data_IF_714407618201
#
_entry.id   IF_714407618201
#
_cell.length_a   1.000
_cell.length_b   1.000
_cell.length_c   1.000
_cell.angle_alpha   90.00
_cell.angle_beta   90.00
_cell.angle_gamma   90.00
#
_symmetry.space_group_name_H-M   'P 1'
#
loop_
_entity.id
_entity.type
_entity.pdbx_description
1 polymer ?
#
# COMPACT_ATOMS: atom_id res chain seq x y z
N UNK A 1 -16.79 8.36 -16.26
CA UNK A 1 -16.16 8.13 -14.81
C UNK A 1 -17.45 7.75 -13.96
N UNK A 2 -17.24 7.04 -13.05
CA UNK A 2 -17.72 6.22 -11.89
C UNK A 2 -19.07 7.46 -10.92
N UNK A 3 -19.72 7.37 -11.07
CA UNK A 3 -20.82 8.21 -9.87
C UNK A 3 -20.67 8.33 -8.82
N UNK A 4 -21.12 9.13 -7.88
CA UNK A 4 -21.38 8.68 -6.56
C UNK A 4 -21.97 7.78 -5.90
N UNK A 5 -23.05 7.33 -6.90
CA UNK A 5 -23.66 6.56 -5.96
C UNK A 5 -23.52 4.95 -5.80
N UNK A 6 -22.52 4.95 -7.08
CA UNK A 6 -21.24 3.44 -7.47
C UNK A 6 -20.92 3.63 -6.33
N UNK A 7 -20.28 4.22 -5.80
CA UNK A 7 -19.61 4.54 -4.19
C UNK A 7 -20.14 3.78 -3.62
N UNK A 8 -21.10 4.49 -2.88
CA UNK A 8 -22.06 3.89 -2.05
C UNK A 8 -22.81 2.24 -2.30
N UNK A 9 -22.81 1.73 -3.51
CA UNK A 9 -22.87 0.34 -3.94
C UNK A 9 -21.73 -0.09 -3.41
N UNK A 10 -20.67 -0.33 -3.71
CA UNK A 10 -19.39 -0.69 -3.30
C UNK A 10 -19.34 -0.56 -1.52
N UNK A 11 -19.31 0.38 -1.22
CA UNK A 11 -19.33 0.91 0.28
C UNK A 11 -20.42 -0.29 1.14
N UNK A 12 -21.45 -0.52 0.59
CA UNK A 12 -22.50 -1.39 0.67
C UNK A 12 -21.75 -2.97 0.63
N UNK A 13 -21.69 -3.22 -0.17
CA UNK A 13 -20.18 -4.47 -0.17
C UNK A 13 -19.58 -4.67 0.71
N UNK A 14 -18.40 -3.53 0.19
CA UNK A 14 -17.31 -3.38 1.40
C UNK A 14 -17.79 -3.76 3.08
N UNK A 15 -19.31 -3.64 3.54
CA UNK A 15 -19.21 -3.32 4.64
C UNK A 15 -20.19 -4.84 4.89
N UNK A 16 -20.32 -5.51 3.64
CA UNK A 16 -21.31 -6.70 3.76
C UNK A 16 -22.65 -6.57 3.95
N UNK A 17 -23.28 -5.14 3.99
CA UNK A 17 -24.74 -5.21 4.36
C UNK A 17 -25.81 -5.86 3.63
N UNK A 18 -26.25 -6.40 3.32
CA UNK A 18 -27.97 -7.48 3.21
C UNK A 18 -28.80 -5.74 2.57
N UNK A 19 -29.09 -5.15 3.49
CA UNK A 19 -29.94 -4.07 3.34
C UNK A 19 -29.36 -2.61 3.61
N UNK A 20 -30.17 -1.76 2.33
CA UNK A 20 -29.88 -0.21 3.12
C UNK A 20 -30.10 0.36 4.04
N UNK A 21 -31.26 -0.30 4.98
CA UNK A 21 -31.18 -0.28 6.48
C UNK A 21 -30.10 -0.65 6.77
N UNK A 22 -29.00 -1.59 7.01
CA UNK A 22 -28.10 -1.86 7.38
C UNK A 22 -27.19 -0.78 7.18
N UNK A 23 -27.18 -0.47 5.72
CA UNK A 23 -26.14 0.76 5.04
C UNK A 23 -26.19 2.10 6.04
N UNK A 24 -27.73 2.41 6.21
CA UNK A 24 -27.70 3.51 6.70
C UNK A 24 -27.68 3.73 8.06
N UNK A 25 -27.42 2.41 8.65
CA UNK A 25 -26.98 2.48 10.29
C UNK A 25 -25.42 2.45 10.67
N UNK A 26 -24.81 1.88 9.36
CA UNK A 26 -23.17 1.88 9.29
C UNK A 26 -22.69 3.02 8.90
N UNK A 27 -23.43 4.00 8.19
CA UNK A 27 -22.95 5.26 7.87
C UNK A 27 -23.55 6.33 8.51
N UNK A 28 -24.39 5.94 10.06
CA UNK A 28 -25.28 6.95 10.32
C UNK A 28 -25.91 7.83 10.12
N UNK A 29 -26.58 7.50 8.90
CA UNK A 29 -27.58 8.47 8.19
C UNK A 29 -29.17 7.79 8.45
N UNK A 30 -30.00 8.77 7.80
CA UNK A 30 -31.53 8.36 7.41
C UNK A 30 -31.63 6.89 6.77
N UNK A 31 -32.19 6.21 6.60
CA UNK A 31 -33.14 5.24 5.51
C UNK A 31 -33.30 5.79 4.59
N UNK A 32 -34.27 6.99 4.57
CA UNK A 32 -34.65 7.92 3.65
C UNK A 32 -33.86 8.68 3.13
N UNK A 33 -32.73 9.04 3.12
CA UNK A 33 -31.59 9.84 2.67
C UNK A 33 -30.45 8.44 1.50
N UNK A 34 -30.75 7.08 2.19
CA UNK A 34 -30.13 6.17 1.10
C UNK A 34 -30.74 5.69 0.11
N UNK A 35 -32.04 5.95 0.23
CA UNK A 35 -33.22 5.51 -0.64
C UNK A 35 -32.43 6.83 -1.70
N UNK A 36 -32.95 7.63 -1.74
CA UNK A 36 -33.02 9.33 -2.75
C UNK A 36 -31.47 8.67 -3.01
N UNK A 37 -30.38 8.72 -1.96
CA UNK A 37 -29.19 8.48 -3.31
C UNK A 37 -29.26 7.69 -4.03
N UNK A 38 -30.21 6.15 -3.70
CA UNK A 38 -29.84 5.01 -4.59
C UNK A 38 -30.92 5.31 -5.62
N UNK A 39 -31.61 6.03 -5.34
CA UNK A 39 -32.70 5.86 -6.95
C UNK A 39 -32.48 7.51 -7.15
N UNK A 40 -31.54 8.13 -7.03
CA UNK A 40 -30.79 9.13 -7.61
C UNK A 40 -31.63 10.36 -7.79
N UNK A 41 -32.63 10.54 -6.65
CA UNK A 41 -33.55 11.66 -6.29
C UNK A 41 -32.89 12.68 -5.62
N UNK A 42 -31.69 12.24 -4.79
CA UNK A 42 -30.84 13.43 -4.49
C UNK A 42 -29.31 13.08 -4.65
N UNK A 43 -28.41 14.21 -4.43
CA UNK A 43 -27.26 13.62 -4.29
C UNK A 43 -26.65 13.52 -2.68
N UNK A 44 -25.69 12.73 -3.00
CA UNK A 44 -24.74 12.82 -1.93
C UNK A 44 -24.27 13.86 -1.25
N UNK A 45 -24.44 14.16 -0.19
CA UNK A 45 -23.97 15.15 0.38
C UNK A 45 -22.25 14.74 0.95
N UNK A 46 -21.58 15.36 1.10
CA UNK A 46 -20.23 16.18 1.40
C UNK A 46 -19.81 15.55 2.87
N UNK A 47 -20.47 15.21 3.54
CA UNK A 47 -20.34 14.62 5.01
C UNK A 47 -20.61 12.76 4.73
N UNK A 48 -21.16 12.47 3.75
CA UNK A 48 -21.72 11.23 3.63
C UNK A 48 -20.52 10.13 2.61
N UNK A 49 -20.21 11.18 1.67
CA UNK A 49 -18.87 11.33 0.94
C UNK A 49 -17.72 10.68 1.14
N UNK A 50 -17.42 11.82 2.33
CA UNK A 50 -16.13 11.48 3.41
C UNK A 50 -16.09 9.99 4.17
N UNK A 51 -17.93 9.90 4.92
CA UNK A 51 -18.00 8.87 5.50
C UNK A 51 -17.69 7.68 4.04
N UNK A 52 -18.16 7.02 3.22
CA UNK A 52 -17.90 6.55 1.97
C UNK A 52 -16.65 6.30 1.93
N UNK A 53 -15.50 7.22 1.76
CA UNK A 53 -14.58 7.23 1.31
C UNK A 53 -13.78 6.34 2.12
N UNK A 54 -13.76 6.49 3.49
CA UNK A 54 -13.39 6.09 4.89
C UNK A 54 -13.65 4.28 5.07
N UNK A 55 -14.81 3.90 4.37
CA UNK A 55 -14.97 2.59 4.01
C UNK A 55 -14.56 2.15 3.24
N UNK A 56 -14.23 2.61 2.32
CA UNK A 56 -13.27 2.38 0.78
C UNK A 56 -11.81 1.97 0.77
N UNK A 57 -11.41 3.27 1.70
CA UNK A 57 -9.65 3.40 1.73
C UNK A 57 -9.41 4.37 0.92
N UNK A 58 -10.45 5.53 -0.01
CA UNK A 58 -10.34 5.82 -0.91
C UNK A 58 -10.00 7.65 -0.62
N UNK A 59 -9.53 8.47 -1.40
CA UNK A 59 -9.39 9.54 -1.17
C UNK A 59 -11.03 10.33 -1.29
N UNK A 60 -11.48 10.80 0.00
CA UNK A 60 -12.96 11.40 -0.37
C UNK A 60 -12.53 12.19 -1.33
N UNK A 61 -11.91 13.03 -1.44
CA UNK A 61 -12.18 14.32 -2.56
C UNK A 61 -12.56 13.44 -4.01
N UNK A 62 -12.15 12.73 -4.78
CA UNK A 62 -13.07 11.87 -5.56
C UNK A 62 -14.38 11.33 -5.55
N UNK A 63 -14.60 11.11 -4.55
CA UNK A 63 -16.44 10.97 -4.24
C UNK A 63 -16.89 12.34 -4.47
N UNK A 64 -16.18 13.41 -3.38
CA UNK A 64 -16.58 14.93 -3.55
C UNK A 64 -17.16 15.31 -4.34
N UNK A 65 -16.08 15.47 -5.36
CA UNK A 65 -15.96 15.73 -7.11
C UNK A 65 -16.90 15.25 -8.03
N UNK A 66 -17.08 13.82 -7.90
CA UNK A 66 -18.43 12.71 -8.27
C UNK A 66 -19.55 13.79 -7.91
N UNK A 67 -19.82 14.01 -6.87
CA UNK A 67 -20.66 14.44 -6.19
C UNK A 67 -21.47 15.75 -6.92
N UNK A 68 -20.48 16.23 -6.80
CA UNK A 68 -20.45 18.04 -7.30
C UNK A 68 -20.28 17.92 -8.88
N UNK A 69 -19.54 17.46 -9.69
CA UNK A 69 -19.83 17.16 -10.86
C UNK A 69 -21.65 16.80 -11.06
N UNK A 70 -22.18 16.33 -10.74
CA UNK A 70 -23.51 15.65 -11.01
C UNK A 70 -24.67 16.63 -9.98
N UNK A 71 -24.26 17.32 -9.20
CA UNK A 71 -25.16 18.33 -8.50
C UNK A 71 -25.35 19.64 -9.99
N UNK A 72 -23.99 19.64 -10.29
CA UNK A 72 -23.48 20.98 -11.18
C UNK A 72 -24.57 20.92 -12.08
N UNK A 73 -25.08 22.40 -12.92
CA UNK A 73 -25.52 22.16 -14.28
C UNK A 73 -24.72 23.07 -15.36
N UNK A 74 -23.77 23.78 -15.02
CA UNK A 74 -23.49 24.51 -16.01
C UNK A 74 -22.32 23.26 -16.41
N UNK A 75 -21.92 23.10 -17.68
CA UNK A 75 -21.28 22.69 -18.55
C UNK A 75 -19.65 22.68 -17.91
N UNK A 76 -19.71 24.11 -17.71
CA UNK A 76 -18.25 24.59 -17.91
C UNK A 76 -17.63 24.07 -16.43
N UNK A 77 -18.79 24.21 -15.52
CA UNK A 77 -18.25 23.86 -13.98
C UNK A 77 -18.20 22.60 -13.89
N UNK A 78 -18.88 21.24 -14.54
CA UNK A 78 -18.77 20.05 -14.70
C UNK A 78 -17.74 19.86 -15.39
N UNK A 79 -17.11 19.93 -16.32
CA UNK A 79 -15.52 20.09 -17.27
C UNK A 79 -14.81 20.40 -16.04
N UNK A 80 -14.79 21.40 -15.34
CA UNK A 80 -13.90 21.52 -14.25
C UNK A 80 -14.01 20.36 -13.25
N UNK A 81 -14.63 20.03 -12.61
CA UNK A 81 -15.02 18.68 -11.20
C UNK A 81 -14.52 17.57 -12.60
N UNK A 82 -14.70 17.35 -13.68
CA UNK A 82 -14.25 16.42 -14.59
C UNK A 82 -12.74 16.05 -14.62
N UNK A 83 -11.95 17.19 -15.04
CA UNK A 83 -10.86 17.39 -15.41
C UNK A 83 -10.27 17.46 -13.84
N UNK A 84 -10.54 18.13 -12.90
CA UNK A 84 -10.08 17.72 -10.99
C UNK A 84 -10.01 16.44 -10.89
N UNK A 85 -11.01 15.22 -11.39
CA UNK A 85 -10.88 14.15 -10.93
C UNK A 85 -9.58 13.19 -11.84
N UNK A 86 -9.78 13.46 -12.99
CA UNK A 86 -8.56 12.86 -13.89
C UNK A 86 -7.39 13.19 -13.66
N UNK A 87 -6.95 14.34 -12.64
CA UNK A 87 -5.69 14.79 -12.37
C UNK A 87 -5.15 13.81 -10.88
N UNK A 88 -6.20 13.56 -10.17
CA UNK A 88 -6.31 12.49 -8.85
C UNK A 88 -5.83 11.19 -8.93
N UNK A 89 -6.98 11.14 -10.15
CA UNK A 89 -6.58 9.24 -10.33
C UNK A 89 -5.15 8.64 -10.47
N UNK A 90 -4.45 9.25 -10.47
CA UNK A 90 -2.52 9.08 -11.00
C UNK A 90 -1.79 8.57 -9.45
N UNK A 91 -2.14 9.22 -8.33
CA UNK A 91 -1.58 9.31 -7.30
C UNK A 91 -1.09 7.83 -6.51
N UNK A 92 -2.55 7.18 -6.68
CA UNK A 92 -1.63 5.62 -6.21
C UNK A 92 -1.20 4.59 -6.22
N UNK A 93 -0.52 4.52 -7.97
CA UNK A 93 0.24 3.62 -8.38
C UNK A 93 1.46 4.10 -7.96
N UNK A 94 1.95 5.66 -7.52
CA UNK A 94 3.32 5.84 -7.18
C UNK A 94 3.76 5.82 -5.79
N UNK A 95 2.92 5.33 -4.87
CA UNK A 95 3.47 5.27 -3.67
C UNK A 95 3.96 3.76 -3.59
N UNK A 96 3.09 2.89 -4.34
CA UNK A 96 3.17 1.20 -3.84
C UNK A 96 5.22 0.90 -5.00
N UNK A 97 5.30 2.05 -6.09
CA UNK A 97 6.64 2.04 -6.58
C UNK A 97 7.76 2.17 -5.61
N UNK A 98 7.42 3.46 -4.58
CA UNK A 98 8.66 3.71 -3.86
C UNK A 98 8.88 2.62 -2.52
N UNK A 99 7.88 1.96 -2.18
CA UNK A 99 7.93 0.75 -1.03
C UNK A 99 8.74 -0.17 -1.44
N UNK A 100 9.04 -0.48 -2.86
CA UNK A 100 9.36 -1.81 -3.77
C UNK A 100 10.70 -1.63 -3.96
N UNK A 101 10.96 -0.36 -3.88
CA UNK A 101 12.23 0.39 -4.54
C UNK A 101 13.61 0.57 -3.14
N UNK A 102 12.77 0.16 -1.88
CA UNK A 102 13.95 0.38 -0.86
C UNK A 102 14.46 -0.69 0.04
N UNK A 103 13.85 -2.32 -1.20
CA UNK A 103 14.63 -3.37 -0.21
C UNK A 103 15.95 -3.78 -0.63
N UNK A 104 16.21 -3.05 -2.58
CA UNK A 104 17.78 -4.06 -2.97
C UNK A 104 18.42 -2.95 -2.57
N UNK A 105 18.89 -2.39 -1.57
CA UNK A 105 19.58 -1.51 -0.95
C UNK A 105 20.50 -1.68 0.21
N UNK A 106 20.41 -2.89 0.60
CA UNK A 106 20.41 -4.26 1.40
C UNK A 106 20.99 -5.21 0.39
N UNK A 107 22.06 -5.30 -0.58
CA UNK A 107 22.79 -6.36 -1.08
C UNK A 107 23.92 -6.50 -0.36
N UNK A 108 23.88 -7.42 0.60
CA UNK A 108 26.02 -7.10 0.65
C UNK A 108 26.70 -7.88 -0.38
N UNK A 109 27.30 -6.73 -0.77
CA UNK A 109 28.50 -7.04 -2.10
C UNK A 109 28.70 -8.50 -1.58
N UNK A 110 28.61 -9.39 -2.67
CA UNK A 110 29.67 -10.63 -2.44
C UNK A 110 31.10 -10.29 -2.67
N UNK A 111 31.67 -10.23 -2.15
CA UNK A 111 32.94 -9.76 -2.06
C UNK A 111 33.61 -10.94 -2.94
N UNK A 112 33.48 -10.90 -4.33
CA UNK A 112 34.17 -11.44 -5.68
C UNK A 112 35.89 -11.22 -5.36
N UNK A 113 36.54 -11.77 -4.96
CA UNK A 113 37.97 -11.69 -5.09
C UNK A 113 38.71 -11.63 -6.40
N UNK A 114 39.00 -10.54 -7.06
CA UNK A 114 39.17 -10.27 -8.20
C UNK A 114 40.91 -10.37 -8.21
N UNK A 115 41.28 -11.78 -8.22
CA UNK A 115 42.65 -12.51 -8.98
C UNK A 115 43.19 -12.15 -9.77
N UNK A 116 43.94 -11.12 -9.91
CA UNK A 116 45.03 -10.80 -10.75
C UNK A 116 46.45 -11.34 -10.80
N UNK A 117 47.41 -12.17 -10.76
CA UNK A 117 48.42 -11.97 -11.92
C UNK A 117 49.61 -12.25 -11.17
N UNK A 118 50.52 -13.35 -11.62
CA UNK A 118 51.76 -14.10 -11.42
C UNK A 118 53.32 -14.17 -10.69
N UNK A 119 53.62 -14.88 -9.81
CA UNK A 119 54.92 -15.37 -9.68
C UNK A 119 55.92 -14.28 -8.59
N UNK A 120 56.04 -14.76 -8.03
CA UNK A 120 57.84 -15.33 -8.12
C UNK A 120 58.17 -16.33 -6.84
N UNK A 121 58.76 -17.16 -7.47
CA UNK A 121 58.96 -18.37 -6.76
C UNK A 121 60.31 -18.39 -5.19
N UNK A 122 60.09 -19.07 -4.50
CA UNK A 122 61.79 -19.31 -4.03
C UNK A 122 60.85 -19.85 -2.29
N UNK A 123 61.40 -21.00 -1.81
CA UNK A 123 62.30 -22.13 -2.34
C UNK A 123 62.45 -22.53 -0.92
N UNK A 124 62.14 -24.39 -0.77
CA UNK A 124 62.53 -25.21 0.08
C UNK A 124 62.25 -25.14 1.79
N UNK A 125 61.87 -26.02 2.25
CA UNK A 125 62.36 -27.26 2.48
C UNK A 125 60.82 -28.31 3.51
N UNK A 126 61.01 -29.38 2.86
CA UNK A 126 60.58 -30.70 3.19
C UNK A 126 60.53 -30.67 4.87
N UNK A 127 59.26 -31.06 5.46
CA UNK A 127 59.57 -31.81 6.63
C UNK A 127 58.13 -32.42 7.36
N UNK A 128 58.02 -33.55 6.32
CA UNK A 128 56.97 -34.65 6.96
C UNK A 128 57.21 -34.81 8.76
N UNK A 129 56.04 -34.98 8.94
CA UNK A 129 55.66 -35.60 10.22
C UNK A 129 54.42 -35.43 10.77
N UNK A 130 53.88 -36.86 10.95
CA UNK A 130 52.76 -37.50 11.63
C UNK A 130 51.55 -36.65 12.52
N UNK A 131 50.57 -37.00 11.74
CA UNK A 131 49.14 -37.42 13.06
C UNK A 131 49.85 -38.03 14.17
N UNK A 132 48.48 -37.93 15.42
CA UNK A 132 48.51 -38.44 16.18
C UNK A 132 49.19 -37.83 17.71
N UNK A 133 47.61 -37.24 18.43
CA UNK A 133 47.53 -37.90 19.27
C UNK A 133 47.99 -37.78 20.85
N UNK A 134 47.11 -37.56 21.99
CA UNK A 134 47.67 -38.05 23.38
C UNK A 134 47.65 -37.19 24.21
N UNK A 135 46.93 -36.73 25.64
CA UNK A 135 46.53 -37.15 26.61
C UNK A 135 48.06 -36.49 27.54
N UNK A 136 47.38 -35.48 28.59
CA UNK A 136 47.56 -35.45 30.10
C UNK A 136 47.57 -34.05 30.57
N UNK A 137 46.61 -34.24 31.93
CA UNK A 137 46.70 -33.77 33.17
C UNK A 137 46.86 -32.07 33.88
N UNK A 138 45.54 -31.55 34.20
CA UNK A 138 45.67 -30.99 35.30
C UNK A 138 46.65 -29.70 35.39
N UNK A 139 46.39 -28.62 36.93
CA UNK A 139 45.13 -28.86 38.07
C UNK A 139 44.79 -27.80 38.90
N UNK A 140 43.97 -26.80 39.54
CA UNK A 140 43.16 -26.52 40.65
C UNK A 140 43.41 -24.97 40.42
N UNK A 141 42.79 -23.85 41.04
CA UNK A 141 42.22 -23.80 42.26
C UNK A 141 41.13 -22.27 42.20
N UNK A 142 39.96 -22.83 42.19
CA UNK A 142 39.32 -22.69 43.70
C UNK A 142 39.49 -21.03 44.64
N UNK A 143 39.11 -19.62 44.32
CA UNK A 143 38.70 -19.24 45.89
C UNK A 143 36.86 -18.57 45.28
#
# INVERSE_FOLDING_TARGET
>A
MKKSVEYLREAKEALGCESDYQLAKALKTSTVNISNYMNGISKMDDYHCIKVAQVLGIDPMEIIAAAQEEREKSEEKKEFWRDFRKARGNILGAAIALALGLTTALSPSHTEAKSIGPLYYVKYAMSNQTQTAMILTCPIKSY
#
